data_IF_695939122149
#
_entry.id   IF_695939122149
#
_cell.length_a   1.000
_cell.length_b   1.000
_cell.length_c   1.000
_cell.angle_alpha   90.00
_cell.angle_beta   90.00
_cell.angle_gamma   90.00
#
_symmetry.space_group_name_H-M   'P 1'
#
loop_
_entity.id
_entity.type
_entity.pdbx_description
1 polymer ?
#
# COMPACT_ATOMS: atom_id res chain seq x y z
N UNK A 1 -16.72 18.90 0.69
CA UNK A 1 -15.48 19.54 0.28
C UNK A 1 -14.38 19.07 0.56
N UNK A 2 -14.72 19.54 1.90
CA UNK A 2 -13.03 19.14 2.63
C UNK A 2 -13.02 17.65 2.64
N UNK A 3 -13.91 17.27 2.92
CA UNK A 3 -13.63 15.47 2.43
C UNK A 3 -12.88 14.81 1.58
N UNK A 4 -12.78 15.74 0.57
CA UNK A 4 -12.22 15.06 -0.67
C UNK A 4 -10.78 15.20 -0.60
N UNK A 5 -10.40 16.84 0.20
CA UNK A 5 -9.17 16.88 0.57
C UNK A 5 -8.62 16.18 1.67
N UNK A 6 -9.34 15.41 1.97
CA UNK A 6 -8.64 14.36 3.49
C UNK A 6 -8.67 12.91 2.97
N UNK A 7 -8.83 12.90 1.76
CA UNK A 7 -8.90 11.31 1.20
C UNK A 7 -7.35 10.67 1.51
N UNK A 8 -7.23 9.72 1.66
CA UNK A 8 -6.14 9.02 1.41
C UNK A 8 -6.13 7.92 0.51
N UNK A 9 -4.98 8.29 -0.40
CA UNK A 9 -4.97 6.98 -1.30
C UNK A 9 -4.00 5.65 -0.79
N UNK A 10 -4.22 4.94 -0.79
CA UNK A 10 -3.28 3.88 -0.85
C UNK A 10 -2.68 3.14 -1.71
N UNK A 11 -1.22 2.54 -1.21
CA UNK A 11 -0.43 1.64 -1.52
C UNK A 11 -0.38 0.24 -1.13
N UNK A 12 -0.23 -0.97 -2.35
CA UNK A 12 -0.42 -2.10 -1.67
C UNK A 12 1.08 -2.84 -1.88
N UNK A 13 1.80 -3.95 -1.26
CA UNK A 13 2.59 -4.41 -1.84
C UNK A 13 2.23 -5.53 -1.39
N UNK A 14 0.85 -6.05 -1.58
CA UNK A 14 0.77 -7.25 -1.21
C UNK A 14 0.76 -8.31 -2.35
N UNK A 15 1.06 -8.16 -3.36
CA UNK A 15 0.93 -9.02 -4.36
C UNK A 15 1.96 -9.74 -4.79
N UNK A 16 3.42 -9.69 -4.09
CA UNK A 16 4.48 -10.41 -4.25
C UNK A 16 4.42 -11.71 -4.06
N UNK A 17 3.97 -12.45 -3.81
CA UNK A 17 4.11 -13.85 -3.66
C UNK A 17 3.81 -14.76 -4.51
N UNK A 18 3.87 -15.71 -5.16
CA UNK A 18 4.03 -16.20 -6.53
C UNK A 18 2.82 -16.91 -6.35
N UNK A 19 2.47 -17.44 -5.42
CA UNK A 19 1.46 -18.52 -5.34
C UNK A 19 -0.07 -18.34 -4.80
N UNK A 20 -1.02 -17.11 -5.08
CA UNK A 20 -1.24 -16.45 -4.52
C UNK A 20 -2.47 -16.69 -4.22
N UNK A 21 -3.40 -16.82 -3.65
CA UNK A 21 -4.46 -16.71 -2.89
C UNK A 21 -4.47 -15.47 -2.58
N UNK A 22 -5.16 -14.25 -2.76
CA UNK A 22 -5.29 -12.51 -2.89
C UNK A 22 -5.16 -12.47 -1.13
N UNK A 23 -4.83 -11.43 -0.38
CA UNK A 23 -4.51 -11.35 0.89
C UNK A 23 -6.21 -11.58 1.32
N UNK A 24 -6.09 -12.03 2.70
CA UNK A 24 -7.85 -11.80 3.06
C UNK A 24 -8.49 -10.59 3.49
N UNK A 25 -9.43 -10.57 2.60
CA UNK A 25 -9.74 -9.11 2.79
C UNK A 25 -9.55 -7.81 1.72
N UNK A 26 -8.63 -8.40 0.83
CA UNK A 26 -8.27 -7.61 -0.62
C UNK A 26 -9.56 -6.91 -1.37
N UNK A 27 -10.42 -7.72 -1.96
CA UNK A 27 -11.41 -7.33 -2.42
C UNK A 27 -12.29 -6.43 -2.21
N UNK A 28 -12.42 -6.48 -0.57
CA UNK A 28 -13.78 -6.12 0.25
C UNK A 28 -13.25 -4.58 0.29
N UNK A 29 -11.64 -4.19 0.53
CA UNK A 29 -10.73 -3.27 0.86
C UNK A 29 -11.05 -2.57 -0.65
N UNK A 30 -11.03 -2.85 -1.59
CA UNK A 30 -10.70 -2.40 -2.90
C UNK A 30 -12.13 -1.98 -3.03
N UNK A 31 -13.17 -2.72 -3.40
CA UNK A 31 -14.81 -2.13 -3.39
C UNK A 31 -14.77 -0.65 -2.48
N UNK A 32 -14.49 -0.64 -1.21
CA UNK A 32 -14.52 0.40 -0.21
C UNK A 32 -13.92 1.41 -0.50
N UNK A 33 -12.71 1.28 -1.16
CA UNK A 33 -11.93 2.10 -1.69
C UNK A 33 -12.51 2.84 -2.73
N UNK A 34 -12.99 2.07 -3.74
CA UNK A 34 -13.48 2.68 -4.89
C UNK A 34 -15.04 2.83 -4.14
N UNK A 35 -15.94 3.10 -3.55
CA UNK A 35 -16.92 4.02 -3.17
C UNK A 35 -16.89 4.98 -2.59
N UNK A 36 -15.28 5.15 -1.86
CA UNK A 36 -14.93 6.02 -1.76
C UNK A 36 -14.30 7.48 -2.06
N UNK A 37 -14.02 6.83 -3.69
CA UNK A 37 -13.11 7.89 -4.14
C UNK A 37 -11.72 7.96 -4.17
N UNK A 38 -11.14 6.73 -3.43
CA UNK A 38 -10.25 7.06 -3.31
C UNK A 38 -8.96 6.25 -3.99
N UNK A 39 -8.26 7.32 -4.62
CA UNK A 39 -6.62 6.61 -5.61
C UNK A 39 -6.18 5.68 -5.24
N UNK A 40 -5.41 4.33 -5.83
CA UNK A 40 -5.07 3.50 -5.68
C UNK A 40 -3.26 2.97 -6.14
N UNK A 41 -2.72 2.44 -5.88
CA UNK A 41 -1.31 2.24 -6.42
C UNK A 41 -1.15 0.72 -5.74
N UNK A 42 -0.26 0.13 -6.33
CA UNK A 42 0.34 -0.95 -6.34
C UNK A 42 2.16 -0.52 -6.04
N UNK A 43 3.05 -0.64 -4.95
CA UNK A 43 4.27 -0.66 -5.24
C UNK A 43 4.82 -1.68 -4.87
N UNK A 44 5.54 -2.32 -5.64
CA UNK A 44 6.33 -3.75 -5.38
C UNK A 44 7.90 -3.62 -5.77
N UNK A 45 8.51 -4.46 -5.07
CA UNK A 45 10.04 -4.18 -5.45
C UNK A 45 10.01 -5.85 -7.17
N UNK A 46 9.03 -6.46 -7.09
CA UNK A 46 8.84 -7.53 -8.13
C UNK A 46 9.13 -7.14 -9.49
N UNK A 47 9.43 -7.61 -10.57
CA UNK A 47 9.73 -6.84 -11.56
C UNK A 47 8.44 -7.14 -12.63
N UNK A 48 7.98 -5.81 -13.52
CA UNK A 48 6.55 -5.82 -14.16
C UNK A 48 6.09 -7.15 -14.46
N UNK A 49 6.54 -7.48 -15.31
CA UNK A 49 5.98 -8.75 -15.63
C UNK A 49 5.36 -9.88 -14.41
N UNK A 50 5.83 -9.73 -13.61
CA UNK A 50 5.12 -10.80 -12.32
C UNK A 50 3.93 -10.14 -11.83
N UNK A 51 4.10 -8.64 -11.28
CA UNK A 51 2.95 -7.62 -10.86
C UNK A 51 2.28 -7.65 -12.12
N UNK A 52 2.35 -7.69 -13.37
CA UNK A 52 0.92 -7.79 -14.09
C UNK A 52 0.44 -9.49 -14.13
N UNK A 53 1.42 -10.52 -14.19
CA UNK A 53 0.74 -11.52 -14.36
C UNK A 53 -0.18 -11.57 -13.24
N UNK A 54 0.52 -11.14 -11.94
CA UNK A 54 -0.38 -11.28 -10.68
C UNK A 54 -1.76 -10.60 -10.79
N UNK A 55 -1.90 -9.19 -11.35
CA UNK A 55 -2.96 -8.68 -11.24
C UNK A 55 -3.92 -9.30 -12.29
N UNK A 56 -3.31 -9.69 -13.48
CA UNK A 56 -4.43 -10.34 -14.31
C UNK A 56 -4.50 -11.91 -13.31
N UNK A 57 -4.03 -12.36 -12.87
CA UNK A 57 -4.44 -13.68 -11.98
C UNK A 57 -5.75 -13.57 -11.48
N UNK A 58 -5.99 -12.24 -10.72
CA UNK A 58 -6.81 -11.96 -10.09
C UNK A 58 -8.02 -11.01 -10.05
N UNK A 59 -8.10 -10.48 -11.51
CA UNK A 59 -8.94 -9.96 -12.24
C UNK A 59 -8.83 -8.34 -11.61
N UNK A 60 -7.47 -7.87 -11.33
CA UNK A 60 -7.45 -6.03 -10.75
C UNK A 60 -6.08 -5.78 -11.80
N UNK A 61 -6.13 -5.99 -13.02
CA UNK A 61 -5.45 -5.26 -14.36
C UNK A 61 -5.90 -3.56 -13.92
N UNK A 62 -7.37 -3.27 -13.76
CA UNK A 62 -7.85 -2.30 -14.12
C UNK A 62 -8.24 -1.34 -12.83
N UNK A 63 -8.24 -1.99 -11.86
CA UNK A 63 -8.58 -1.36 -10.45
C UNK A 63 -7.57 -0.29 -9.56
N UNK A 64 -6.43 -0.26 -10.33
CA UNK A 64 -5.03 0.81 -9.92
C UNK A 64 -4.88 1.68 -10.71
N UNK A 65 -4.97 2.58 -9.96
CA UNK A 65 -4.70 4.21 -10.75
C UNK A 65 -2.87 4.27 -10.58
N UNK A 66 -2.07 3.77 -10.49
CA UNK A 66 -0.51 3.62 -11.13
C UNK A 66 0.44 1.91 -10.63
N UNK A 67 0.60 1.53 -11.24
CA UNK A 67 1.54 0.35 -10.60
C UNK A 67 2.98 0.78 -10.65
N UNK A 68 4.08 0.37 -9.66
CA UNK A 68 5.27 0.81 -9.75
C UNK A 68 5.77 0.21 -9.27
N UNK A 69 6.67 -0.15 -10.14
CA UNK A 69 7.74 -2.09 -9.91
C UNK A 69 9.14 -1.59 -9.29
N UNK A 70 10.04 -2.19 -8.54
CA UNK A 70 11.00 -2.57 -8.33
C UNK A 70 12.44 -1.51 -9.80
N UNK A 71 12.14 -2.22 -11.05
CA UNK A 71 12.35 -1.97 -12.02
C UNK A 71 12.83 -0.16 -12.25
N UNK A 72 12.01 0.70 -11.91
CA UNK A 72 11.42 2.07 -12.00
C UNK A 72 12.11 2.32 -11.05
N UNK A 73 13.13 2.31 -9.87
CA UNK A 73 13.91 3.22 -9.18
C UNK A 73 15.73 2.52 -8.72
N UNK A 74 16.21 2.97 -8.15
CA UNK A 74 17.55 3.03 -8.37
C UNK A 74 17.87 2.46 -6.93
N UNK A 75 16.98 2.80 -5.93
CA UNK A 75 17.29 2.10 -4.73
C UNK A 75 16.31 1.34 -3.86
N UNK A 76 16.33 0.57 -3.30
CA UNK A 76 15.64 -0.90 -2.73
C UNK A 76 15.28 -0.48 -1.50
N UNK A 77 13.76 -0.61 -0.94
CA UNK A 77 13.42 -0.84 0.80
C UNK A 77 14.33 -1.29 1.47
N UNK A 78 14.60 -0.45 2.40
CA UNK A 78 14.07 0.09 3.00
C UNK A 78 14.36 2.04 2.67
N UNK A 79 14.68 2.02 1.23
CA UNK A 79 14.75 3.52 0.64
C UNK A 79 12.92 3.76 0.27
N UNK A 80 12.87 4.84 0.44
CA UNK A 80 11.75 5.22 0.24
C UNK A 80 11.42 5.21 -1.23
N UNK A 81 12.01 5.51 -2.50
CA UNK A 81 12.01 5.91 -3.42
C UNK A 81 10.72 5.13 -4.42
N UNK A 82 10.81 3.93 -3.84
CA UNK A 82 9.51 3.32 -5.06
C UNK A 82 7.99 4.36 -4.56
N UNK A 83 7.77 4.10 -3.04
CA UNK A 83 6.91 5.03 -2.36
C UNK A 83 6.67 6.62 -3.20
N UNK A 84 7.56 7.38 -2.48
CA UNK A 84 8.01 8.60 -3.65
C UNK A 84 7.27 8.62 -4.81
N UNK A 85 7.85 7.49 -5.68
CA UNK A 85 8.21 7.72 -7.16
C UNK A 85 6.05 7.34 -7.25
N UNK A 86 5.35 6.64 -6.94
CA UNK A 86 4.02 6.24 -6.94
C UNK A 86 3.55 7.52 -6.12
N UNK A 87 3.74 8.03 -5.33
CA UNK A 87 3.20 9.20 -4.83
C UNK A 87 3.31 10.58 -6.01
N UNK A 88 4.06 10.62 -6.07
CA UNK A 88 4.28 11.56 -7.81
C UNK A 88 3.48 11.36 -8.41
N UNK A 89 3.60 9.58 -8.81
CA UNK A 89 2.34 9.41 -10.08
C UNK A 89 1.00 9.16 -9.65
N UNK A 90 0.33 9.60 -8.51
CA UNK A 90 -1.12 9.85 -8.19
C UNK A 90 -1.31 10.95 -8.11
N UNK A 91 -0.02 11.89 -7.81
CA UNK A 91 -0.52 13.30 -7.85
C UNK A 91 -0.40 14.06 -5.98
N UNK A 92 0.24 13.14 -5.44
CA UNK A 92 -0.32 13.43 -4.18
C UNK A 92 1.17 13.86 -3.45
N UNK A 93 0.59 14.32 -1.96
CA UNK A 93 1.80 14.50 -1.30
C UNK A 93 2.15 13.10 -0.29
N UNK A 94 3.10 12.64 0.14
CA UNK A 94 3.13 11.60 1.52
C UNK A 94 2.57 11.66 2.36
N UNK A 95 2.32 12.92 3.36
CA UNK A 95 1.60 12.70 4.24
C UNK A 95 0.35 12.46 4.02
N UNK A 96 -0.42 12.55 2.58
CA UNK A 96 -2.16 11.99 2.50
C UNK A 96 -1.65 11.25 1.70
N UNK A 97 -1.38 9.71 1.94
CA UNK A 97 -0.85 8.65 1.32
C UNK A 97 -1.00 7.69 2.64
N UNK A 98 -1.25 6.60 2.64
CA UNK A 98 -1.72 5.66 3.65
C UNK A 98 -1.07 4.20 2.74
N UNK A 99 -0.13 3.79 3.72
CA UNK A 99 1.18 2.33 2.80
C UNK A 99 0.49 1.61 3.45
N UNK A 100 -0.15 0.30 3.35
CA UNK A 100 0.14 -1.00 3.75
C UNK A 100 1.06 -1.74 3.28
N UNK A 101 1.66 -2.45 4.28
CA UNK A 101 3.15 -3.42 3.74
C UNK A 101 2.83 -4.42 5.13
N UNK A 102 3.78 -5.52 4.29
CA UNK A 102 4.03 -6.85 5.19
C UNK A 102 4.98 -7.05 5.71
N UNK A 103 5.77 -6.23 5.40
CA UNK A 103 7.58 -6.47 5.75
C UNK A 103 8.17 -5.09 6.65
N UNK A 104 9.12 -5.60 7.37
CA UNK A 104 10.23 -4.47 8.05
C UNK A 104 10.83 -3.48 6.95
N UNK A 105 10.79 -4.08 5.83
CA UNK A 105 12.08 -3.24 4.77
C UNK A 105 10.37 -1.87 4.73
N UNK A 106 9.57 -2.52 4.01
CA UNK A 106 8.42 -1.72 3.63
C UNK A 106 8.03 -0.45 4.61
N UNK A 107 7.63 -0.86 5.86
CA UNK A 107 7.16 -0.16 7.09
C UNK A 107 8.86 0.72 7.02
N UNK A 108 9.98 0.61 6.77
CA UNK A 108 10.88 1.47 7.10
C UNK A 108 11.01 2.42 6.24
N UNK A 109 10.66 1.88 4.84
CA UNK A 109 10.50 2.63 3.73
C UNK A 109 9.79 3.68 3.42
N UNK A 110 8.28 3.19 4.00
CA UNK A 110 7.11 4.36 4.30
C UNK A 110 7.35 5.60 5.80
N UNK A 111 7.92 5.04 6.45
CA UNK A 111 8.30 5.75 7.52
C UNK A 111 9.47 6.50 7.14
N UNK A 112 10.38 6.46 5.97
CA UNK A 112 11.30 7.09 5.76
C UNK A 112 11.41 8.33 4.68
N UNK A 113 10.40 7.89 3.80
CA UNK A 113 9.61 8.80 3.05
C UNK A 113 8.26 9.55 3.61
N UNK A 114 8.18 9.94 4.57
CA UNK A 114 7.33 10.70 5.65
C UNK A 114 5.81 10.08 5.14
N UNK A 115 5.53 8.85 4.80
CA UNK A 115 4.13 7.85 4.96
C UNK A 115 3.87 7.33 5.89
N UNK A 116 2.76 7.68 6.67
CA UNK A 116 1.91 6.84 7.12
C UNK A 116 1.57 5.58 6.87
N UNK A 117 1.93 4.05 7.52
CA UNK A 117 1.56 2.58 7.62
C UNK A 117 1.12 2.07 8.04
N UNK A 118 0.24 0.86 7.43
CA UNK A 118 -0.45 0.42 8.19
C UNK A 118 0.32 -1.24 7.75
N UNK A 119 0.56 -1.97 9.19
CA UNK A 119 1.29 -3.03 8.79
C UNK A 119 0.14 -4.43 8.84
N UNK A 120 0.70 -5.33 7.76
CA UNK A 120 -0.49 -6.45 7.70
C UNK A 120 0.65 -7.83 7.68
N UNK A 121 1.13 -8.21 8.69
CA UNK A 121 1.59 -9.49 8.83
C UNK A 121 1.40 -10.66 7.70
N UNK A 122 2.62 -10.76 7.39
CA UNK A 122 2.69 -12.19 6.50
C UNK A 122 3.74 -13.42 6.77
N UNK A 123 4.27 -13.67 6.41
CA UNK A 123 5.42 -14.68 6.90
C UNK A 123 6.50 -14.18 7.22
N UNK A 124 6.73 -12.86 7.58
CA UNK A 124 8.56 -11.88 8.20
C UNK A 124 8.22 -12.08 9.75
N UNK A 125 9.41 -12.41 10.40
CA UNK A 125 10.04 -12.05 11.85
C UNK A 125 9.49 -10.60 11.76
N UNK A 126 8.91 -9.87 12.38
CA UNK A 126 8.85 -8.42 12.99
C UNK A 126 9.93 -8.37 14.08
N UNK A 127 10.58 -7.13 13.68
CA UNK A 127 11.23 -6.48 14.31
C UNK A 127 11.06 -5.39 14.85
N UNK A 128 11.39 -5.34 16.28
CA UNK A 128 10.16 -4.63 17.65
C UNK A 128 10.22 -3.61 17.30
N UNK A 129 11.06 -2.77 16.35
CA UNK A 129 10.99 -0.90 16.23
C UNK A 129 10.30 -0.62 15.12
N UNK A 130 10.02 -2.11 14.30
CA UNK A 130 9.14 -1.49 13.12
C UNK A 130 7.75 -1.43 13.22
N UNK A 131 7.21 -1.84 14.89
CA UNK A 131 5.67 -1.70 15.14
C UNK A 131 5.79 0.12 15.72
N UNK A 132 6.79 0.65 15.80
CA UNK A 132 6.94 2.22 16.17
C UNK A 132 6.54 2.64 15.29
N UNK A 133 6.98 2.57 14.19
CA UNK A 133 6.80 3.17 12.43
C UNK A 133 5.82 3.06 12.15
N UNK A 134 4.78 2.67 12.59
CA UNK A 134 3.45 2.26 11.32
C UNK A 134 2.48 2.70 12.56
N UNK A 135 1.32 3.17 11.95
CA UNK A 135 -0.13 3.21 12.74
C UNK A 135 -0.66 2.75 13.40
N UNK A 136 -0.57 1.34 12.84
CA UNK A 136 -1.52 0.20 13.26
C UNK A 136 -0.75 -1.44 12.73
N UNK A 137 -0.60 -1.96 13.88
CA UNK A 137 -0.49 -3.63 12.93
C UNK A 137 -1.98 -4.27 12.87
N UNK A 138 -2.32 -4.93 11.86
CA UNK A 138 -3.52 -5.22 11.73
C UNK A 138 -3.55 -6.60 11.17
N UNK A 139 -4.66 -7.47 11.42
CA UNK A 139 -4.43 -9.16 10.96
C UNK A 139 -5.44 -9.32 9.94
N UNK A 140 -5.69 -8.17 9.12
CA UNK A 140 -6.25 -8.54 7.62
C UNK A 140 -6.45 -7.15 7.27
N UNK A 141 -6.72 -6.86 5.74
CA UNK A 141 -7.39 -5.76 4.92
C UNK A 141 -8.67 -5.37 5.34
N UNK A 142 -9.37 -6.23 5.69
CA UNK A 142 -10.57 -5.79 6.34
C UNK A 142 -10.57 -5.01 7.69
N UNK A 143 -9.77 -5.04 8.03
CA UNK A 143 -9.55 -4.00 9.25
C UNK A 143 -8.80 -2.45 8.84
N UNK A 144 -8.71 -2.34 7.64
CA UNK A 144 -7.76 -1.28 7.25
C UNK A 144 -8.96 -0.03 6.89
N UNK A 145 -10.31 -0.86 6.59
CA UNK A 145 -11.29 0.17 6.26
C UNK A 145 -11.66 1.13 7.07
N UNK A 146 -11.71 0.93 8.47
CA UNK A 146 -12.49 1.48 9.03
C UNK A 146 -11.35 2.32 10.05
N UNK A 147 -10.44 2.26 9.94
CA UNK A 147 -8.62 3.15 9.92
C UNK A 147 -8.64 4.18 9.43
N UNK A 148 -9.13 3.95 7.79
CA UNK A 148 -9.04 4.84 6.83
C UNK A 148 -10.64 5.98 7.36
N UNK A 149 -11.44 5.48 7.55
CA UNK A 149 -12.49 6.60 7.56
C UNK A 149 -12.29 7.04 9.19
N UNK A 150 -11.71 6.98 10.11
CA UNK A 150 -11.15 7.28 11.39
C UNK A 150 -10.50 8.55 10.86
N UNK A 151 -9.33 8.34 9.77
CA UNK A 151 -8.10 8.85 9.31
C UNK A 151 -9.49 10.03 8.68
N UNK A 152 -9.92 10.09 8.35
CA UNK A 152 -10.59 10.62 7.00
C UNK A 152 -11.93 11.83 7.96
N UNK A 153 -12.31 10.85 9.02
CA UNK A 153 -13.28 11.94 9.65
C UNK A 153 -12.12 13.17 10.31
N UNK A 154 -11.25 13.14 10.58
CA UNK A 154 -10.64 14.16 11.30
C UNK A 154 -9.90 15.15 10.40
#
# INVERSE_FOLDING_TARGET
>A
QKVIDRQTPLFFEALETETIPAKKGLFSLLDALELRGLKKAVASSSQPKKIDFLLKQHGLEHRFDCVVSGHQVHASKPNPEIFLLAASQLGESPKNILVLEDSNAGIRAAHNGGFRSILIPDLCTLEPDVLQLCLRKVDSLDDVISIIDAINDH
#
